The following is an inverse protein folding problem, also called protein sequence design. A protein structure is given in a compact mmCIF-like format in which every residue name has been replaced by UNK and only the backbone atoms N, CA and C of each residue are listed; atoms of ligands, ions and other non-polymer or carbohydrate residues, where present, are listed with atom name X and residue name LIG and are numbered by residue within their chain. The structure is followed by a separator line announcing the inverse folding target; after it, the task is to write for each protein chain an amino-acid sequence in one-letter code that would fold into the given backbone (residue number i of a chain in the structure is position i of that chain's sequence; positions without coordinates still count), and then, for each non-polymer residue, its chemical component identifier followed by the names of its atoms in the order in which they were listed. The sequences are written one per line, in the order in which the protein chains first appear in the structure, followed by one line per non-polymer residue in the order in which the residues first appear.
data_IF_102681680983
#
_entry.id   IF_102681680983
#
_cell.length_a   1.000
_cell.length_b   1.000
_cell.length_c   1.000
_cell.angle_alpha   90.00
_cell.angle_beta   90.00
_cell.angle_gamma   90.00
#
_symmetry.space_group_name_H-M   'P 1'
#
loop_
_entity.id
_entity.type
_entity.pdbx_description
1 polymer ?
#
# COMPACT_ATOMS: atom_id res chain seq x y z
N UNK A 1 23.84 -3.79 6.59
CA UNK A 1 22.63 -3.84 5.50
C UNK A 1 22.58 -1.77 5.17
N UNK A 2 22.99 -1.30 4.25
CA UNK A 2 22.82 0.26 3.71
C UNK A 2 20.82 0.53 4.36
N UNK A 3 21.10 1.69 4.55
CA UNK A 3 19.58 2.39 4.93
C UNK A 3 18.57 1.68 3.47
N UNK A 4 19.15 2.01 2.32
CA UNK A 4 18.09 1.52 1.05
C UNK A 4 17.64 0.27 1.44
N UNK A 5 18.39 -0.43 1.75
CA UNK A 5 18.11 -1.71 2.11
C UNK A 5 17.08 -2.27 2.87
N UNK A 6 16.91 -1.61 3.88
CA UNK A 6 15.69 -1.53 4.50
C UNK A 6 13.96 -0.69 3.77
N UNK A 7 14.35 -0.27 2.65
CA UNK A 7 13.06 0.62 2.75
C UNK A 7 12.17 -0.07 2.28
N UNK A 8 12.37 -1.04 1.31
CA UNK A 8 11.53 -2.20 0.68
C UNK A 8 10.73 -2.87 2.30
N UNK A 9 11.42 -3.71 2.77
CA UNK A 9 10.96 -4.29 3.82
C UNK A 9 10.17 -3.52 4.68
N UNK A 10 10.49 -2.68 5.52
CA UNK A 10 9.84 -1.22 6.08
C UNK A 10 8.52 -1.18 5.57
N UNK A 11 8.45 -0.72 3.89
CA UNK A 11 7.19 0.01 3.62
C UNK A 11 6.17 -1.39 3.44
N UNK A 12 6.73 -2.63 2.74
CA UNK A 12 6.06 -4.00 3.11
C UNK A 12 5.08 -4.03 4.40
N UNK A 13 5.99 -3.82 5.33
CA UNK A 13 5.28 -4.48 6.72
C UNK A 13 4.19 -3.05 7.21
N UNK A 14 4.77 -1.65 6.82
CA UNK A 14 3.61 -0.71 6.85
C UNK A 14 2.35 -0.82 6.34
N UNK A 15 2.37 -1.37 4.85
CA UNK A 15 1.54 -1.65 3.86
C UNK A 15 0.78 -3.15 4.63
N UNK A 16 1.02 -4.27 5.28
CA UNK A 16 0.86 -5.66 5.80
C UNK A 16 -0.56 -5.09 7.36
N UNK A 17 0.36 -3.92 7.59
CA UNK A 17 -0.47 -3.60 9.19
C UNK A 17 -1.14 -2.60 8.50
N UNK A 18 -1.32 -2.09 7.92
CA UNK A 18 -2.55 -0.71 7.07
C UNK A 18 -3.68 -1.92 6.67
N UNK A 19 -3.29 -3.25 6.09
CA UNK A 19 -4.36 -3.83 5.67
C UNK A 19 -5.07 -4.51 6.59
N UNK A 20 -4.62 -4.73 7.75
CA UNK A 20 -4.77 -5.65 8.81
C UNK A 20 -5.88 -4.88 9.64
N UNK A 21 -5.39 -3.46 10.23
CA UNK A 21 -6.19 -2.11 10.53
C UNK A 21 -7.43 -1.85 9.83
N UNK A 22 -7.78 -1.51 8.62
CA UNK A 22 -8.68 -1.65 7.47
C UNK A 22 -9.18 -2.73 7.27
N UNK A 23 -8.78 -3.52 7.13
CA UNK A 23 -9.95 -5.00 6.99
C UNK A 23 -10.64 -5.38 8.11
N UNK A 24 -10.17 -5.10 9.16
CA UNK A 24 -10.60 -5.36 11.02
C UNK A 24 -11.58 -4.25 11.23
N UNK A 25 -11.84 -3.27 10.48
CA UNK A 25 -12.86 -2.03 10.40
C UNK A 25 -14.30 -2.63 9.76
N UNK A 26 -14.02 -3.59 8.43
CA UNK A 26 -14.75 -4.12 7.58
C UNK A 26 -15.18 -5.43 8.15
N UNK A 27 -14.33 -5.73 8.77
CA UNK A 27 -14.84 -7.22 8.99
C UNK A 27 -15.91 -7.65 9.86
N UNK A 28 -16.73 -7.39 10.63
CA UNK A 28 -18.19 -7.18 11.03
C UNK A 28 -18.91 -7.44 9.80
N UNK A 29 -19.51 -5.95 9.25
CA UNK A 29 -20.17 -5.50 7.98
C UNK A 29 -20.04 -7.04 7.15
N UNK A 30 -18.53 -7.47 6.53
CA UNK A 30 -17.86 -8.41 5.99
C UNK A 30 -18.47 -9.64 6.12
N UNK A 31 -18.56 -10.33 7.61
CA UNK A 31 -19.25 -11.75 7.94
C UNK A 31 -20.69 -11.30 7.91
N UNK A 32 -21.27 -10.49 8.74
CA UNK A 32 -22.63 -10.23 8.69
C UNK A 32 -23.43 -10.25 7.29
N UNK A 33 -22.42 -9.92 5.95
CA UNK A 33 -23.25 -9.81 4.98
C UNK A 33 -23.38 -11.19 4.81
N UNK A 34 -21.93 -11.85 4.68
CA UNK A 34 -21.91 -13.39 4.35
C UNK A 34 -22.56 -14.41 4.81
N UNK A 35 -23.07 -14.14 6.02
CA UNK A 35 -23.86 -14.94 6.93
C UNK A 35 -25.06 -14.78 6.58
N UNK A 36 -25.47 -13.84 6.04
CA UNK A 36 -26.88 -13.41 5.62
C UNK A 36 -27.41 -13.99 4.01
N UNK A 37 -26.34 -14.33 3.52
CA UNK A 37 -26.56 -14.87 2.19
C UNK A 37 -26.67 -15.97 1.82
N UNK A 38 -25.51 -16.87 3.25
CA UNK A 38 -25.10 -17.87 3.38
C UNK A 38 -26.32 -18.86 3.20
N UNK A 39 -26.38 -20.37 2.07
CA UNK A 39 -27.32 -21.48 1.81
C UNK A 39 -28.53 -20.93 1.23
N UNK A 40 -28.30 -19.58 0.58
CA UNK A 40 -28.95 -19.01 -0.24
C UNK A 40 -28.19 -19.02 -2.05
N UNK A 41 -29.73 -18.60 -2.66
CA UNK A 41 -28.88 -18.53 -4.15
C UNK A 41 -28.30 -17.27 -4.72
N UNK A 42 -28.05 -16.48 -3.30
CA UNK A 42 -26.93 -15.19 -3.57
C UNK A 42 -25.93 -15.35 -2.92
N UNK A 43 -25.63 -16.90 -2.80
CA UNK A 43 -24.18 -16.90 -1.97
C UNK A 43 -22.89 -16.82 -3.18
N UNK A 44 -21.97 -15.81 -2.11
CA UNK A 44 -20.49 -15.61 -2.78
C UNK A 44 -19.76 -15.91 -2.09
N UNK A 45 -18.34 -16.01 -2.59
CA UNK A 45 -17.09 -16.49 -1.70
C UNK A 45 -17.37 -15.35 -0.39
N UNK A 46 -16.60 -15.22 0.60
CA UNK A 46 -16.46 -14.15 1.59
C UNK A 46 -15.61 -12.86 0.75
N UNK A 47 -14.38 -13.56 0.50
CA UNK A 47 -13.39 -12.79 -0.26
C UNK A 47 -13.55 -11.72 -1.10
N UNK A 48 -14.87 -12.36 -2.15
CA UNK A 48 -15.34 -10.85 -3.17
C UNK A 48 -16.15 -9.84 -2.39
N UNK A 49 -17.21 -10.17 -1.39
CA UNK A 49 -17.68 -9.02 -0.32
C UNK A 49 -16.78 -8.19 0.24
N UNK A 50 -15.58 -9.08 0.56
CA UNK A 50 -14.27 -7.97 1.53
C UNK A 50 -13.48 -7.65 0.26
N UNK A 51 -13.23 -7.65 -1.08
CA UNK A 51 -13.16 -6.79 -2.11
C UNK A 51 -13.85 -6.04 -2.22
N UNK A 52 -15.00 -5.99 -2.24
CA UNK A 52 -15.98 -5.00 -2.44
C UNK A 52 -16.50 -3.56 -1.54
N UNK A 53 -15.96 -4.20 -0.28
CA UNK A 53 -16.31 -3.78 1.04
C UNK A 53 -14.93 -2.79 1.33
N UNK A 54 -13.90 -3.34 1.49
CA UNK A 54 -12.54 -2.61 1.48
C UNK A 54 -11.52 -3.26 0.60
N UNK A 55 -11.78 -3.36 -0.42
CA UNK A 55 -10.35 -3.18 -1.47
C UNK A 55 -10.11 -4.27 -2.00
N UNK A 56 -9.67 -5.41 -0.61
CA UNK A 56 -9.06 -7.08 -0.64
C UNK A 56 -9.59 -7.66 0.76
N UNK A 57 -9.07 -8.95 0.15
CA UNK A 57 -9.36 -9.34 0.70
C UNK A 57 -8.14 -10.23 2.04
N UNK A 58 -8.17 -10.42 3.46
CA UNK A 58 -6.95 -10.47 4.39
C UNK A 58 -7.72 -12.16 5.09
N UNK A 59 -7.10 -13.12 4.88
CA UNK A 59 -7.04 -14.43 5.49
C UNK A 59 -6.34 -14.47 6.55
N UNK A 60 -6.77 -15.46 7.78
CA UNK A 60 -6.63 -15.61 8.86
C UNK A 60 -4.68 -15.66 9.46
N UNK A 61 -4.22 -16.11 8.39
CA UNK A 61 -2.75 -16.41 8.29
C UNK A 61 -2.13 -15.18 7.40
N UNK A 62 -2.69 -14.22 7.21
CA UNK A 62 -2.69 -12.65 6.83
C UNK A 62 -2.66 -11.80 7.93
N UNK A 63 -3.36 -11.92 9.34
CA UNK A 63 -3.74 -11.13 9.93
C UNK A 63 -2.51 -10.83 10.90
N UNK A 64 -2.43 -9.70 11.09
CA UNK A 64 -0.86 -8.84 11.61
C UNK A 64 -0.81 -9.44 13.21
N UNK A 65 -1.54 -9.25 14.22
CA UNK A 65 -2.18 -10.50 15.35
C UNK A 65 -1.44 -11.64 15.21
N UNK A 66 -1.99 -12.41 14.04
CA UNK A 66 -1.51 -13.93 13.85
C UNK A 66 -0.07 -13.87 14.10
N UNK A 67 0.88 -13.54 12.78
CA UNK A 67 2.18 -13.21 12.55
C UNK A 67 2.88 -12.75 13.71
N UNK A 68 2.39 -11.86 14.41
CA UNK A 68 2.69 -11.61 16.48
C UNK A 68 3.13 -12.71 16.93
N UNK A 69 2.31 -13.17 17.05
CA UNK A 69 1.70 -14.85 17.87
C UNK A 69 2.38 -15.82 17.32
N UNK A 70 3.09 -15.97 16.52
CA UNK A 70 3.64 -17.29 15.69
C UNK A 70 4.77 -18.05 16.98
N UNK A 71 4.49 -18.84 16.89
CA UNK A 71 6.14 -19.81 17.93
C UNK A 71 7.18 -19.36 17.49
N UNK A 72 8.28 -19.26 18.10
CA UNK A 72 9.55 -19.34 17.53
C UNK A 72 10.31 -20.15 16.92
N UNK A 73 9.43 -21.11 16.65
CA UNK A 73 10.01 -22.31 15.86
C UNK A 73 10.01 -22.36 14.76
N UNK A 74 8.59 -21.23 14.00
CA UNK A 74 8.22 -20.69 12.53
C UNK A 74 9.47 -19.93 12.32
N UNK A 75 9.28 -19.90 10.63
CA UNK A 75 9.85 -19.43 9.60
C UNK A 75 9.31 -17.99 9.48
N UNK A 76 9.41 -17.24 10.58
CA UNK A 76 8.48 -15.61 10.34
C UNK A 76 8.83 -14.74 9.06
N UNK A 77 10.08 -15.25 8.35
CA UNK A 77 10.06 -14.84 6.82
C UNK A 77 9.32 -15.31 5.95
N UNK A 78 9.26 -16.61 6.23
CA UNK A 78 8.61 -17.47 5.06
C UNK A 78 7.19 -17.21 5.43
N UNK A 79 6.89 -16.54 6.77
CA UNK A 79 5.02 -16.31 7.32
C UNK A 79 4.72 -14.95 7.09
N UNK A 80 5.91 -14.10 6.67
CA UNK A 80 5.14 -12.73 6.12
C UNK A 80 5.12 -12.68 4.39
N UNK A 81 6.60 -13.79 4.19
CA UNK A 81 5.73 -13.66 2.48
C UNK A 81 4.71 -14.38 2.57
N UNK A 82 4.49 -15.24 3.09
CA UNK A 82 3.12 -15.98 2.80
C UNK A 82 1.83 -15.03 2.83
N UNK A 83 1.84 -14.27 4.04
CA UNK A 83 0.92 -13.28 3.74
C UNK A 83 0.61 -12.41 2.77
N UNK A 84 1.56 -12.09 2.16
CA UNK A 84 2.01 -11.45 1.06
C UNK A 84 1.03 -11.53 0.16
N UNK A 85 1.39 -12.57 -0.37
CA UNK A 85 1.17 -13.32 -1.49
C UNK A 85 -0.56 -13.78 -0.84
N UNK A 86 -0.59 -13.88 0.01
CA UNK A 86 -2.25 -14.10 0.29
C UNK A 86 -3.08 -12.87 0.35
N UNK A 87 -2.13 -11.57 0.51
CA UNK A 87 -3.45 -10.53 -0.11
C UNK A 87 -2.91 -10.38 -1.88
N UNK A 88 -1.73 -10.15 -2.28
CA UNK A 88 -1.90 -10.56 -3.83
C UNK A 88 -2.91 -11.45 -4.59
N UNK A 89 -2.93 -12.48 -3.95
CA UNK A 89 -3.86 -13.57 -4.70
C UNK A 89 -4.96 -13.26 -4.96
N UNK A 90 -5.83 -12.08 -3.75
CA UNK A 90 -7.67 -11.75 -4.08
C UNK A 90 -7.23 -10.24 -4.97
N UNK A 91 -6.23 -9.54 -4.73
CA UNK A 91 -6.12 -8.05 -5.33
C UNK A 91 -5.33 -7.41 -6.53
N UNK A 92 -6.23 -7.75 -7.62
CA UNK A 92 -5.34 -7.38 -9.06
C UNK A 92 -4.20 -6.34 -8.89
N UNK A 93 -4.80 -4.91 -8.69
CA UNK A 93 -4.16 -4.21 -8.43
C UNK A 93 -2.75 -4.20 -7.74
N UNK A 94 -2.43 -5.17 -6.78
CA UNK A 94 -1.54 -5.34 -5.92
C UNK A 94 -0.69 -6.81 -6.54
N UNK A 95 -0.93 -7.21 -7.91
CA UNK A 95 -0.64 -8.46 -8.36
C UNK A 95 1.31 -7.98 -8.60
N UNK A 96 2.50 -8.92 -8.14
CA UNK A 96 3.26 -8.61 -8.20
C UNK A 96 4.20 -7.70 -7.76
N UNK A 97 3.25 -6.81 -6.23
CA UNK A 97 3.74 -6.03 -6.15
C UNK A 97 4.19 -5.61 -4.68
N UNK A 98 3.86 -6.73 -3.59
CA UNK A 98 4.33 -6.52 -2.22
C UNK A 98 6.06 -7.40 -2.29
N UNK A 99 6.68 -7.01 -1.65
CA UNK A 99 7.70 -7.21 -0.86
C UNK A 99 8.03 -8.95 -0.65
N UNK A 100 8.25 -10.11 -1.11
CA UNK A 100 8.00 -11.12 -0.78
C UNK A 100 8.96 -11.72 -0.70
N UNK A 101 10.14 -11.68 -1.37
CA UNK A 101 11.42 -12.69 -0.68
C UNK A 101 12.60 -11.63 0.16
N UNK A 102 12.60 -10.47 0.55
CA UNK A 102 13.27 -9.74 0.71
C UNK A 102 13.90 -9.79 2.35
N UNK A 103 12.14 -10.48 2.69
CA UNK A 103 12.28 -10.83 4.64
C UNK A 103 13.46 -11.93 4.57
N UNK A 104 13.59 -12.80 3.80
CA UNK A 104 14.40 -13.59 4.26
C UNK A 104 15.80 -12.99 4.72
N UNK A 105 16.55 -11.75 3.85
CA UNK A 105 17.48 -11.30 4.15
C UNK A 105 17.24 -9.94 5.15
N UNK A 106 16.13 -9.97 5.67
CA UNK A 106 16.40 -8.73 6.86
C UNK A 106 17.01 -8.93 8.38
N UNK A 107 16.84 -10.40 8.69
CA UNK A 107 17.89 -11.25 9.62
C UNK A 107 19.28 -11.03 9.25
N UNK A 108 20.14 -10.58 10.66
CA UNK A 108 21.60 -11.00 9.68
C UNK A 108 22.18 -11.87 11.15
N UNK A 109 23.43 -11.88 10.83
CA UNK A 109 24.09 -13.10 11.73
C UNK A 109 24.75 -12.26 13.17
N UNK A 110 24.66 -11.07 13.41
CA UNK A 110 24.35 -10.43 14.64
C UNK A 110 23.11 -9.87 15.21
N UNK A 111 22.23 -9.95 14.30
CA UNK A 111 20.88 -9.47 14.75
C UNK A 111 20.15 -10.61 14.35
N UNK A 112 19.32 -11.70 14.39
CA UNK A 112 18.60 -12.96 13.77
C UNK A 112 16.92 -12.46 14.21
N UNK A 113 17.04 -11.17 15.12
CA UNK A 113 15.65 -11.18 15.21
C UNK A 113 15.21 -9.63 15.07
N UNK A 114 15.33 -9.10 13.80
CA UNK A 114 15.24 -7.31 13.10
C UNK A 114 14.03 -8.05 12.80
N UNK A 115 13.70 -8.62 11.95
CA UNK A 115 12.26 -8.79 11.67
C UNK A 115 11.18 -8.60 12.50
N UNK A 116 11.01 -9.79 13.63
CA UNK A 116 10.52 -9.64 14.68
C UNK A 116 10.07 -8.75 15.83
N UNK A 117 11.37 -8.04 15.54
CA UNK A 117 11.57 -6.09 16.16
C UNK A 117 10.91 -5.34 15.60
N UNK A 118 11.06 -5.24 14.35
CA UNK A 118 10.04 -4.53 13.20
C UNK A 118 8.89 -4.77 13.02
N UNK A 119 8.50 -5.86 13.25
CA UNK A 119 7.00 -6.35 13.21
C UNK A 119 6.05 -5.95 14.65
N UNK A 120 6.90 -6.22 15.64
CA UNK A 120 6.41 -5.69 16.84
C UNK A 120 6.52 -3.97 17.22
N UNK A 121 7.43 -3.10 16.51
CA UNK A 121 7.15 -1.72 16.65
C UNK A 121 5.89 -0.75 15.82
N UNK A 122 5.82 -1.74 14.94
CA UNK A 122 4.73 -1.52 14.04
C UNK A 122 3.19 -1.70 14.60
N UNK A 123 3.24 -2.74 15.30
CA UNK A 123 2.14 -2.94 16.09
C UNK A 123 1.73 -1.40 16.98
N UNK A 124 2.14 -1.45 17.40
CA UNK A 124 2.22 0.39 18.27
C UNK A 124 1.62 1.23 17.39
N UNK A 125 1.10 1.12 15.81
CA UNK A 125 0.78 2.16 15.06
C UNK A 125 -1.24 1.51 15.69
N UNK A 126 -1.94 2.49 16.48
CA UNK A 126 -2.85 2.08 16.98
C UNK A 126 -4.12 1.89 16.02
N UNK A 127 -4.89 0.73 15.84
CA UNK A 127 -6.03 0.05 15.55
C UNK A 127 -7.35 1.28 15.11
N UNK A 128 -7.12 2.39 16.25
CA UNK A 128 -8.28 3.04 15.90
C UNK A 128 -7.85 4.49 15.05
N UNK A 129 -6.69 4.28 14.63
CA UNK A 129 -6.37 5.75 13.53
C UNK A 129 -6.74 5.40 12.73
N UNK A 130 -7.45 6.74 11.97
CA UNK A 130 -8.04 7.49 10.50
C UNK A 130 -6.95 6.17 9.96
N UNK A 131 -7.28 6.14 8.89
CA UNK A 131 -6.68 4.79 7.69
C UNK A 131 -5.77 6.24 6.90
N UNK A 132 -5.73 7.36 6.99
CA UNK A 132 -5.34 8.38 5.90
C UNK A 132 -4.07 8.34 6.63
N UNK A 133 -3.69 8.14 7.95
CA UNK A 133 -2.60 8.69 8.56
C UNK A 133 -1.22 7.63 8.46
N UNK A 134 -1.80 6.00 7.44
CA UNK A 134 -0.69 5.07 6.65
C UNK A 134 -0.14 5.66 5.81
N UNK A 135 -1.32 6.00 4.78
CA UNK A 135 -0.86 7.11 3.56
C UNK A 135 0.25 7.72 4.03
N UNK A 136 0.49 8.96 5.27
CA UNK A 136 1.21 9.83 5.92
C UNK A 136 2.36 9.49 5.86
N UNK A 137 2.32 8.09 7.11
CA UNK A 137 3.32 7.74 7.57
C UNK A 137 4.35 6.52 6.04
N UNK A 138 3.64 6.36 5.12
CA UNK A 138 4.34 5.80 4.03
C UNK A 138 4.47 6.57 3.39
N UNK A 139 4.84 8.12 3.09
CA UNK A 139 4.90 9.19 1.98
C UNK A 139 5.75 9.49 3.34
N UNK A 140 6.09 9.46 4.39
CA UNK A 140 7.03 9.95 5.24
C UNK A 140 8.32 9.06 5.48
N UNK A 141 7.81 7.48 5.52
CA UNK A 141 9.21 6.85 5.12
C UNK A 141 9.77 6.83 3.52
N UNK A 142 8.91 7.20 2.59
CA UNK A 142 9.76 7.05 1.56
C UNK A 142 10.72 8.35 1.03
N UNK A 143 9.90 9.61 1.54
CA UNK A 143 10.99 11.06 1.87
C UNK A 143 12.28 10.62 2.55
N UNK A 144 12.15 9.80 3.85
CA UNK A 144 13.22 9.31 4.57
C UNK A 144 14.41 8.07 4.12
N UNK A 145 13.94 7.68 3.38
CA UNK A 145 14.72 6.93 2.33
C UNK A 145 15.17 7.46 1.45
N UNK A 146 14.64 8.31 0.48
CA UNK A 146 14.98 9.01 -0.31
C UNK A 146 15.80 10.18 0.12
N UNK A 147 16.11 10.90 0.60
CA UNK A 147 17.39 11.11 1.57
C UNK A 147 18.37 10.99 2.03
N UNK A 148 18.49 9.11 2.57
CA UNK A 148 19.20 8.58 2.43
C UNK A 148 19.93 8.05 1.07
N UNK A 149 19.67 8.03 0.18
CA UNK A 149 19.91 7.70 -0.91
C UNK A 149 20.76 8.90 -1.59
N UNK A 150 20.74 9.79 -1.18
CA UNK A 150 21.21 11.31 -1.33
C UNK A 150 21.07 11.90 -3.12
N UNK A 151 21.89 11.94 -3.86
CA UNK A 151 20.92 12.39 -5.30
C UNK A 151 20.53 11.45 -6.11
N UNK A 152 21.01 10.28 -5.85
CA UNK A 152 20.18 9.54 -6.74
C UNK A 152 18.64 8.95 -6.29
N UNK A 153 18.11 9.24 -4.82
CA UNK A 153 16.99 8.77 -4.47
C UNK A 153 15.88 10.18 -4.45
N UNK A 154 16.25 11.34 -5.21
CA UNK A 154 15.10 12.13 -5.83
C UNK A 154 14.86 12.24 -6.77
N UNK A 155 15.16 10.67 -7.52
CA UNK A 155 14.77 10.34 -9.02
C UNK A 155 13.39 10.29 -8.73
N UNK A 156 13.07 9.23 -7.61
CA UNK A 156 11.25 8.71 -7.32
C UNK A 156 10.65 9.61 -6.48
N UNK A 157 10.97 10.15 -5.48
CA UNK A 157 10.26 11.05 -4.45
C UNK A 157 10.83 12.17 -5.14
N UNK A 158 9.47 13.09 -5.03
CA UNK A 158 9.46 14.74 -4.99
C UNK A 158 8.45 15.20 -3.68
N UNK A 159 9.43 16.46 -3.11
CA UNK A 159 8.74 16.60 -1.80
C UNK A 159 7.29 17.07 -1.75
N UNK A 160 6.15 16.29 -1.27
CA UNK A 160 4.67 16.42 -0.58
C UNK A 160 4.60 18.38 -1.03
N UNK A 161 5.28 18.95 -0.43
CA UNK A 161 5.53 20.60 -0.45
C UNK A 161 5.41 21.29 -1.91
N UNK A 162 6.26 20.48 -2.94
CA UNK A 162 6.59 20.99 -4.23
C UNK A 162 4.76 20.01 -5.12
N UNK A 163 4.58 19.00 -4.86
CA UNK A 163 3.84 18.14 -5.30
C UNK A 163 2.33 19.29 -4.87
N UNK A 164 2.62 19.32 -3.54
CA UNK A 164 1.24 20.47 -2.88
C UNK A 164 0.71 21.30 -3.87
N UNK A 165 1.92 21.94 -4.13
CA UNK A 165 2.11 23.75 -4.88
C UNK A 165 1.70 23.75 -6.37
N UNK A 166 1.61 22.24 -6.88
CA UNK A 166 1.64 22.10 -8.49
C UNK A 166 0.04 21.33 -8.57
N UNK A 167 -0.62 20.72 -7.44
CA UNK A 167 -1.81 20.41 -7.45
C UNK A 167 -2.82 21.30 -7.38
N UNK A 168 -2.21 22.48 -6.13
CA UNK A 168 -3.14 24.11 -5.69
C UNK A 168 -3.26 24.88 -7.35
N UNK A 169 -2.29 24.93 -8.24
CA UNK A 169 -2.41 25.36 -9.32
C UNK A 169 -3.23 24.64 -10.13
N UNK A 170 -3.30 23.34 -10.38
CA UNK A 170 -3.96 22.66 -11.61
C UNK A 170 -5.74 22.73 -10.90
N UNK A 171 -5.69 22.69 -9.63
CA UNK A 171 -7.04 22.60 -9.41
C UNK A 171 -7.84 21.96 -9.78
N UNK A 172 -7.43 20.45 -10.05
CA UNK A 172 -8.34 19.49 -10.48
C UNK A 172 -9.71 18.64 -9.31
N UNK A 173 -10.35 18.70 -10.33
CA UNK A 173 -11.86 18.59 -9.06
C UNK A 173 -12.56 17.24 -9.31
N UNK A 174 -12.21 16.27 -10.48
CA UNK A 174 -12.75 14.74 -11.01
C UNK A 174 -12.00 14.17 -12.12
N UNK A 175 -11.44 13.46 -12.92
CA UNK A 175 -11.75 12.75 -14.14
C UNK A 175 -10.67 12.16 -13.84
N UNK A 176 -9.45 11.83 -15.21
CA UNK A 176 -8.45 10.98 -15.37
C UNK A 176 -7.43 12.31 -14.87
N UNK A 177 -6.29 11.30 -14.14
CA UNK A 177 -4.85 12.44 -14.61
C UNK A 177 -3.66 11.49 -15.20
N UNK A 178 -2.46 11.99 -15.89
CA UNK A 178 -2.05 10.97 -16.53
C UNK A 178 -0.68 11.61 -15.97
N UNK A 179 0.34 10.65 -15.01
CA UNK A 179 1.77 11.33 -14.89
C UNK A 179 2.79 10.75 -16.07
N UNK A 180 3.32 10.65 -16.62
CA UNK A 180 3.98 10.28 -17.26
C UNK A 180 5.67 9.78 -16.48
N UNK A 181 6.06 10.27 -15.39
CA UNK A 181 7.31 9.91 -14.58
C UNK A 181 6.90 9.73 -13.01
N UNK A 182 5.75 9.06 -13.23
CA UNK A 182 4.83 8.89 -11.75
C UNK A 182 5.88 9.51 -10.59
N UNK A 183 6.80 8.55 -10.51
CA UNK A 183 7.89 7.73 -9.84
C UNK A 183 6.92 7.12 -8.57
N UNK A 184 7.20 7.59 -6.57
CA UNK A 184 6.62 6.66 -6.04
C UNK A 184 4.77 7.19 -6.09
N UNK A 185 3.93 7.86 -7.44
CA UNK A 185 2.85 8.40 -7.10
C UNK A 185 2.37 9.46 -6.35
N UNK A 186 3.08 9.88 -5.99
CA UNK A 186 3.06 11.15 -4.69
C UNK A 186 1.76 12.37 -5.29
N UNK A 187 2.10 12.67 -6.99
CA UNK A 187 1.09 13.20 -7.56
C UNK A 187 -0.32 12.92 -7.66
N UNK A 188 -0.70 12.01 -7.71
CA UNK A 188 -1.82 11.18 -7.59
C UNK A 188 -2.74 11.63 -5.79
N UNK A 189 -1.60 11.03 -5.32
CA UNK A 189 -2.00 10.99 -3.68
C UNK A 189 -2.52 12.89 -3.19
N UNK A 190 -1.63 13.46 -3.46
CA UNK A 190 -1.80 14.92 -3.35
C UNK A 190 -2.86 15.58 -4.16
N UNK A 191 -3.62 14.25 -5.32
CA UNK A 191 -4.24 15.21 -6.30
C UNK A 191 -5.85 14.72 -5.35
N UNK A 192 -5.50 13.30 -4.85
CA UNK A 192 -6.75 12.67 -4.28
C UNK A 192 -7.02 13.76 -3.41
N UNK A 193 -6.05 13.75 -2.06
CA UNK A 193 -6.39 14.86 -0.74
C UNK A 193 -7.14 15.85 -1.40
N UNK A 194 -6.25 16.76 -2.16
CA UNK A 194 -6.98 17.94 -2.88
C UNK A 194 -8.58 17.93 -3.49
N UNK A 195 -9.05 16.70 -3.83
CA UNK A 195 -10.21 16.45 -4.20
C UNK A 195 -11.14 16.59 -3.15
N UNK A 196 -10.22 15.38 -1.92
CA UNK A 196 -11.34 15.34 -1.02
C UNK A 196 -11.61 15.97 -0.26
N UNK A 197 -10.67 17.17 -0.07
CA UNK A 197 -10.78 18.22 0.91
C UNK A 197 -11.70 19.55 0.09
N UNK A 198 -12.00 19.61 -0.82
CA UNK A 198 -12.63 20.36 -1.88
C UNK A 198 -13.70 19.77 -2.38
N UNK A 199 -14.02 18.76 -2.45
CA UNK A 199 -15.30 17.90 -3.18
C UNK A 199 -16.80 18.37 -2.03
N UNK A 200 -17.91 19.10 -2.51
CA UNK A 200 -19.15 18.65 -1.87
C UNK A 200 -19.38 17.74 -1.02
N UNK A 201 -19.96 18.07 -0.06
CA UNK A 201 -20.24 17.24 1.31
C UNK A 201 -21.52 15.99 0.46
N UNK A 202 -20.97 14.86 0.49
CA UNK A 202 -21.72 13.74 0.26
C UNK A 202 -21.09 13.26 -1.63
N UNK A 203 -20.73 14.00 -1.90
CA UNK A 203 -19.93 13.33 -3.41
C UNK A 203 -18.79 12.64 -3.57
N UNK A 204 -18.74 11.16 -3.82
CA UNK A 204 -17.65 10.11 -4.23
C UNK A 204 -16.66 11.12 -4.88
N UNK A 205 -15.12 10.68 -4.63
CA UNK A 205 -14.37 10.94 -5.59
C UNK A 205 -14.09 10.27 -7.01
N UNK A 206 -14.15 11.13 -7.23
CA UNK A 206 -14.04 10.50 -8.96
C UNK A 206 -12.70 10.67 -9.79
N UNK A 207 -11.40 10.46 -9.47
CA UNK A 207 -10.49 10.01 -9.89
C UNK A 207 -10.04 8.61 -10.22
N UNK A 208 -9.22 8.53 -11.51
CA UNK A 208 -8.59 7.87 -11.79
C UNK A 208 -7.33 8.09 -12.67
N UNK A 209 -6.35 7.43 -11.57
CA UNK A 209 -4.68 8.09 -12.06
C UNK A 209 -4.31 6.85 -12.75
N UNK A 210 -3.44 7.42 -13.90
CA UNK A 210 -2.54 6.59 -14.96
C UNK A 210 -1.14 7.07 -14.86
N UNK A 211 -0.16 6.07 -14.19
CA UNK A 211 0.99 6.46 -13.90
C UNK A 211 2.15 5.36 -14.93
N UNK A 212 2.95 5.87 -15.75
CA UNK A 212 4.46 5.43 -16.12
C UNK A 212 5.26 5.99 -15.69
N UNK A 213 6.09 4.64 -14.85
CA UNK A 213 7.15 4.54 -14.35
C UNK A 213 8.32 3.39 -14.64
N UNK A 214 9.47 3.70 -14.66
CA UNK A 214 10.93 2.96 -15.93
C UNK A 214 11.46 1.95 -14.57
N UNK A 215 11.46 2.26 -13.80
CA UNK A 215 11.77 1.49 -12.42
C UNK A 215 10.97 0.43 -11.90
N UNK A 216 11.19 -0.86 -12.09
CA UNK A 216 10.31 -1.69 -11.58
C UNK A 216 9.78 -1.62 -9.93
N UNK A 217 10.74 -1.11 -9.14
CA UNK A 217 11.11 -0.99 -7.88
C UNK A 217 10.05 0.18 -7.46
N UNK A 218 10.48 1.38 -7.99
CA UNK A 218 9.27 2.06 -7.68
C UNK A 218 8.17 2.14 -8.37
N UNK A 219 7.71 0.94 -9.39
CA UNK A 219 6.28 0.90 -9.63
C UNK A 219 5.59 -0.13 -8.75
N UNK A 220 6.14 -0.47 -7.98
CA UNK A 220 5.55 -1.17 -6.66
C UNK A 220 5.24 -0.38 -5.67
N UNK A 221 6.10 0.60 -5.33
CA UNK A 221 5.79 1.56 -4.21
C UNK A 221 4.79 2.21 -5.04
N UNK A 222 4.52 2.73 -5.71
CA UNK A 222 3.34 3.64 -6.35
C UNK A 222 2.51 2.84 -6.31
N UNK A 223 2.07 1.81 -6.30
CA UNK A 223 1.15 0.92 -6.14
C UNK A 223 0.51 0.77 -4.89
N UNK A 224 1.13 0.63 -4.18
CA UNK A 224 1.36 0.60 -3.09
C UNK A 224 0.83 1.99 -1.67
N UNK A 225 1.39 2.80 -2.58
CA UNK A 225 1.23 4.40 -2.04
C UNK A 225 -0.58 4.46 -2.67
N UNK A 226 -0.52 4.24 -3.48
CA UNK A 226 -2.24 4.28 -4.80
C UNK A 226 -3.35 3.81 -3.35
N UNK A 227 -3.10 2.20 -3.17
CA UNK A 227 -3.74 1.16 -2.53
C UNK A 227 -3.91 2.10 -0.98
N UNK A 228 -2.84 2.36 -0.18
CA UNK A 228 -3.24 2.81 0.91
C UNK A 228 -3.39 4.37 0.89
N UNK A 229 -4.01 5.27 -0.06
CA UNK A 229 -4.65 6.48 -0.17
C UNK A 229 -5.63 6.46 -0.84
N UNK A 230 -6.19 5.09 -1.16
CA UNK A 230 -7.61 4.56 -1.66
C UNK A 230 -7.96 5.04 -3.26
N UNK A 231 -6.52 5.21 -3.57
CA UNK A 231 -6.27 5.97 -4.94
C UNK A 231 -6.81 4.59 -6.18
N UNK A 232 -7.67 4.96 -6.94
CA UNK A 232 -8.46 3.99 -8.37
C UNK A 232 -6.99 4.42 -9.34
N UNK A 233 -6.41 3.14 -9.72
CA UNK A 233 -5.18 3.91 -10.62
C UNK A 233 -4.54 2.67 -11.44
N UNK A 234 -4.11 2.88 -12.34
CA UNK A 234 -3.25 1.70 -13.06
C UNK A 234 -1.46 2.79 -13.43
N UNK A 235 -0.52 1.84 -12.99
CA UNK A 235 0.86 2.25 -13.08
C UNK A 235 1.16 0.88 -13.55
N UNK A 236 1.60 1.66 -14.74
CA UNK A 236 2.48 0.87 -16.32
C UNK A 236 3.96 0.53 -15.77
N UNK A 237 4.72 -0.26 -15.79
CA UNK A 237 6.19 -0.56 -15.82
C UNK A 237 6.93 -0.12 -17.59
N UNK A 238 7.06 1.25 -17.65
CA UNK A 238 7.64 1.53 -19.35
C UNK A 238 8.41 2.86 -18.83
N UNK A 239 9.01 2.89 -20.17
CA UNK A 239 9.85 4.05 -20.54
C UNK A 239 8.93 5.13 -21.45
N UNK A 240 8.46 6.04 -20.75
CA UNK A 240 7.52 6.88 -21.53
C UNK A 240 8.48 7.86 -23.04
N UNK A 241 9.37 7.95 -22.97
CA UNK A 241 10.41 8.27 -24.00
C UNK A 241 10.19 7.28 -25.07
N UNK A 242 9.77 6.65 -24.99
CA UNK A 242 9.69 5.47 -26.29
C UNK A 242 8.37 4.46 -26.19
N UNK A 243 7.39 4.68 -24.89
CA UNK A 243 6.28 4.10 -25.29
C UNK A 243 5.39 4.57 -24.30
N UNK A 244 3.91 5.11 -25.21
CA UNK A 244 2.91 5.61 -24.55
C UNK A 244 1.90 4.59 -24.25
N UNK A 245 1.74 3.74 -22.91
CA UNK A 245 0.74 3.39 -22.87
C UNK A 245 -0.68 3.34 -22.79
N UNK A 246 -0.99 4.41 -23.16
CA UNK A 246 -2.14 5.21 -22.58
C UNK A 246 -3.02 6.38 -23.62
#
# INVERSE_FOLDING_TARGET
MKSTEYAEPILGLIFLRFADVKYSKFEPEIKAEFDSIKGTHMERPIHEIAIEKCGFYLPEEARYDWLLNLPESEDLAKKVKEAMEAVEKYTAELEDTLPKDIYYSVNSEDDPLVLAKLLKNFKDIPADVELDIFGEIYEYFLGEFALAEGQGGGEFFTPASVVRYMVEVLAPTEGRILDPACGSGGMFVQTAHYIEKHKAQGKQMNLRAYGVEKTGATVRLAKMNLVLNNVRGTITHANSYYRDPY
#
